data_IF_652668133530
#
_entry.id   IF_652668133530
#
_cell.length_a   1.000
_cell.length_b   1.000
_cell.length_c   1.000
_cell.angle_alpha   90.00
_cell.angle_beta   90.00
_cell.angle_gamma   90.00
#
_symmetry.space_group_name_H-M   'P 1'
#
loop_
_entity.id
_entity.type
_entity.pdbx_description
1 polymer ?
#
# COMPACT_ATOMS: atom_id res chain seq x y z
N UNK A 1 30.98 9.24 -0.39
CA UNK A 1 29.31 8.53 0.12
C UNK A 1 28.45 8.84 -1.29
N UNK A 2 28.00 8.53 -2.04
CA UNK A 2 26.93 8.41 -2.75
C UNK A 2 25.87 8.24 -2.26
N UNK A 3 24.96 9.15 -2.50
CA UNK A 3 23.15 9.67 -2.09
C UNK A 3 22.57 8.84 -3.09
N UNK A 4 21.77 7.39 -2.34
CA UNK A 4 20.90 6.77 -3.46
C UNK A 4 19.39 7.40 -3.11
N UNK A 5 18.61 7.34 -3.98
CA UNK A 5 17.38 7.83 -3.62
C UNK A 5 16.11 6.99 -4.38
N UNK A 6 14.83 6.36 -3.51
CA UNK A 6 13.87 6.00 -4.31
C UNK A 6 13.32 7.00 -5.32
N UNK A 7 13.29 6.79 -6.38
CA UNK A 7 12.40 6.99 -7.82
C UNK A 7 11.54 6.51 -7.86
N UNK A 8 10.62 5.67 -7.59
CA UNK A 8 9.23 5.20 -8.22
C UNK A 8 8.95 4.10 -6.69
N UNK A 9 7.80 3.75 -6.75
CA UNK A 9 7.36 2.69 -6.00
C UNK A 9 5.81 1.70 -6.38
N UNK A 10 5.52 0.57 -6.43
CA UNK A 10 4.19 -0.30 -6.80
C UNK A 10 4.27 -0.97 -5.64
N UNK A 11 2.53 -1.45 -5.53
CA UNK A 11 2.07 -2.04 -4.03
C UNK A 11 1.11 -3.49 -4.65
N UNK A 12 0.96 -4.39 -4.08
CA UNK A 12 -0.55 -5.15 -4.54
C UNK A 12 -0.37 -5.91 -3.44
N UNK A 13 -1.82 -5.73 -2.73
CA UNK A 13 -2.01 -6.09 -1.28
C UNK A 13 -3.24 -6.69 -1.39
N UNK A 14 -3.88 -7.27 -0.12
CA UNK A 14 -5.38 -7.28 0.10
C UNK A 14 -5.52 -5.20 1.04
N UNK A 15 -5.12 -4.66 0.74
CA UNK A 15 -5.44 -3.20 0.87
C UNK A 15 -5.36 -2.36 -0.19
N UNK A 16 -4.85 -2.81 -1.38
CA UNK A 16 -5.30 -2.57 -2.45
C UNK A 16 -4.26 -2.48 -3.72
N UNK A 17 -4.24 -2.47 -4.87
CA UNK A 17 -3.35 -2.55 -6.17
C UNK A 17 -2.86 -1.58 -6.81
N UNK A 18 -2.40 -0.47 -5.66
CA UNK A 18 -1.69 0.58 -6.05
C UNK A 18 -1.30 1.46 -5.15
N UNK A 19 -0.24 2.72 -4.78
CA UNK A 19 0.20 2.86 -4.07
C UNK A 19 -0.55 4.13 -3.11
N UNK A 20 -1.99 5.22 -3.61
CA UNK A 20 -3.00 5.80 -3.25
C UNK A 20 -3.48 5.23 -2.25
N UNK A 21 -4.20 3.83 -2.93
CA UNK A 21 -5.17 3.02 -2.89
C UNK A 21 -4.62 2.29 -0.97
N UNK A 22 -3.56 2.21 -0.87
CA UNK A 22 -3.07 1.70 0.14
C UNK A 22 -2.82 2.52 0.90
N UNK A 23 -2.15 3.35 0.74
CA UNK A 23 -2.12 4.66 1.72
C UNK A 23 -2.96 5.08 2.20
N UNK A 24 -4.39 5.15 1.42
CA UNK A 24 -5.28 5.46 2.21
C UNK A 24 -5.88 4.54 3.64
N UNK A 25 -5.83 3.47 2.84
CA UNK A 25 -6.07 1.88 3.34
C UNK A 25 -5.44 2.07 5.03
N UNK A 26 -4.11 2.46 5.10
CA UNK A 26 -2.87 2.56 5.92
C UNK A 26 -3.75 3.61 6.72
N UNK A 27 -3.74 4.91 6.52
CA UNK A 27 -4.74 5.93 7.11
C UNK A 27 -5.51 5.98 7.87
N UNK A 28 -6.16 5.20 7.19
CA UNK A 28 -7.55 5.31 8.08
C UNK A 28 -7.95 3.74 8.63
N UNK A 29 -6.95 2.96 8.41
CA UNK A 29 -6.85 1.56 9.59
C UNK A 29 -8.08 0.35 8.61
N UNK A 30 -7.90 0.34 7.57
CA UNK A 30 -9.30 0.14 6.43
C UNK A 30 -9.00 -1.41 6.51
N UNK A 31 -9.90 -2.13 7.01
CA UNK A 31 -9.13 -3.85 6.77
C UNK A 31 -9.05 -4.49 5.80
N UNK A 32 -8.06 -5.10 4.66
CA UNK A 32 -7.77 -5.84 3.67
C UNK A 32 -8.82 -7.03 3.40
N UNK A 33 -9.26 -7.44 4.75
CA UNK A 33 -9.38 -8.82 5.06
C UNK A 33 -11.02 -8.89 4.86
N UNK A 34 -11.41 -9.53 4.65
CA UNK A 34 -13.45 -9.51 4.74
C UNK A 34 -13.28 -11.12 5.14
N UNK A 35 -14.32 -11.28 5.83
CA UNK A 35 -15.12 -13.06 5.81
C UNK A 35 -15.72 -12.89 4.51
N UNK A 36 -15.38 -14.53 3.98
CA UNK A 36 -15.74 -15.35 3.08
C UNK A 36 -16.41 -16.12 3.73
N UNK A 37 -18.40 -16.46 3.28
CA UNK A 37 -19.03 -17.43 3.73
C UNK A 37 -18.52 -18.90 3.02
#
# INVERSE_FOLDING_TARGET
MKRVVITGMGIVSSLGNNVPEVEESLRYAKSGITFQP
#
